data_IF_697586303745
#
_entry.id   IF_697586303745
#
_cell.length_a   1.000
_cell.length_b   1.000
_cell.length_c   1.000
_cell.angle_alpha   90.00
_cell.angle_beta   90.00
_cell.angle_gamma   90.00
#
_symmetry.space_group_name_H-M   'P 1'
#
loop_
_entity.id
_entity.type
_entity.pdbx_description
1 polymer ?
#
# COMPACT_ATOMS: atom_id res chain seq x y z
N UNK A 1 15.45 -4.17 -10.19
CA UNK A 1 16.04 -5.48 -10.03
C UNK A 1 14.97 -5.83 -11.76
N UNK A 2 15.90 -6.78 -12.56
CA UNK A 2 15.64 -7.32 -13.86
C UNK A 2 14.59 -8.45 -13.11
N UNK A 3 13.02 -8.15 -13.86
CA UNK A 3 11.92 -9.26 -13.72
C UNK A 3 12.75 -10.90 -14.34
N UNK A 4 12.44 -11.91 -13.96
CA UNK A 4 12.75 -13.18 -13.71
C UNK A 4 11.74 -13.81 -14.60
N UNK A 5 12.20 -14.43 -16.11
CA UNK A 5 11.07 -15.09 -17.13
C UNK A 5 11.34 -16.07 -17.19
N UNK A 6 10.54 -17.16 -16.76
CA UNK A 6 10.35 -18.87 -17.17
C UNK A 6 9.88 -18.95 -18.82
N UNK A 7 10.90 -19.20 -19.62
CA UNK A 7 10.25 -19.59 -21.49
C UNK A 7 10.29 -21.20 -20.99
N UNK A 8 8.90 -21.69 -21.30
CA UNK A 8 8.57 -23.12 -21.30
C UNK A 8 8.43 -23.68 -23.06
N UNK A 9 9.54 -24.32 -23.88
CA UNK A 9 9.35 -24.93 -25.29
C UNK A 9 10.65 -25.74 -25.16
N UNK A 10 9.96 -26.81 -25.89
CA UNK A 10 10.58 -28.39 -26.11
C UNK A 10 11.90 -27.87 -26.51
N UNK A 11 11.93 -26.78 -27.95
CA UNK A 11 13.08 -26.64 -28.67
C UNK A 11 13.67 -25.08 -28.65
N UNK A 12 15.49 -25.97 -27.90
CA UNK A 12 16.05 -24.81 -27.47
C UNK A 12 16.56 -23.81 -28.55
N UNK A 13 16.38 -23.68 -29.82
CA UNK A 13 16.02 -22.75 -30.82
C UNK A 13 14.80 -21.72 -30.38
N UNK A 14 13.71 -22.45 -30.27
CA UNK A 14 12.99 -21.56 -29.98
C UNK A 14 12.95 -20.44 -28.85
N UNK A 15 13.36 -21.20 -27.43
CA UNK A 15 13.90 -20.81 -26.18
C UNK A 15 15.20 -19.44 -26.61
N UNK A 16 16.08 -19.52 -27.82
CA UNK A 16 17.18 -18.64 -27.89
C UNK A 16 16.70 -17.84 -28.94
N UNK A 17 15.44 -17.65 -29.44
CA UNK A 17 14.91 -17.06 -30.09
C UNK A 17 14.18 -15.91 -29.55
N UNK A 18 13.64 -16.34 -28.29
CA UNK A 18 12.69 -15.91 -27.60
C UNK A 18 13.30 -14.65 -26.64
N UNK A 19 14.27 -15.21 -26.41
CA UNK A 19 15.44 -14.42 -25.78
C UNK A 19 16.11 -12.88 -26.34
N UNK A 20 16.38 -13.53 -27.77
CA UNK A 20 16.72 -12.76 -28.66
C UNK A 20 15.93 -11.78 -28.88
N UNK A 21 14.62 -11.56 -28.73
CA UNK A 21 13.38 -10.99 -29.02
C UNK A 21 13.07 -9.93 -27.79
N UNK A 22 13.67 -11.06 -26.57
CA UNK A 22 13.37 -9.82 -25.77
C UNK A 22 14.32 -9.03 -25.30
N UNK A 23 15.23 -9.09 -25.43
CA UNK A 23 16.95 -8.33 -25.26
C UNK A 23 17.27 -8.86 -23.53
N UNK A 24 17.89 -7.94 -23.65
CA UNK A 24 18.94 -8.65 -22.27
C UNK A 24 18.56 -7.44 -20.53
N UNK A 25 17.18 -7.15 -21.11
CA UNK A 25 16.05 -6.36 -19.87
C UNK A 25 15.90 -7.66 -18.57
N UNK A 26 16.14 -8.61 -19.01
CA UNK A 26 14.98 -9.63 -17.84
C UNK A 26 16.33 -10.54 -17.58
N UNK A 27 15.98 -11.64 -16.57
CA UNK A 27 16.80 -13.06 -16.07
C UNK A 27 16.00 -13.66 -16.88
N UNK A 28 16.29 -15.12 -17.86
CA UNK A 28 16.10 -15.59 -18.11
C UNK A 28 16.36 -17.04 -17.67
N UNK A 29 14.89 -18.43 -17.81
CA UNK A 29 15.48 -18.98 -16.71
C UNK A 29 14.20 -20.30 -17.99
N UNK A 30 14.97 -21.27 -18.49
CA UNK A 30 14.31 -22.73 -19.25
C UNK A 30 13.74 -23.88 -18.89
N UNK A 31 12.88 -24.15 -19.17
CA UNK A 31 11.86 -25.53 -19.37
C UNK A 31 11.71 -26.27 -20.54
N UNK A 32 12.19 -27.44 -20.75
CA UNK A 32 12.41 -27.96 -21.78
C UNK A 32 10.75 -28.54 -21.86
N UNK A 33 9.95 -28.98 -20.71
CA UNK A 33 8.64 -30.25 -20.34
C UNK A 33 8.40 -29.53 -18.97
N UNK A 34 7.23 -30.29 -18.81
CA UNK A 34 6.25 -29.80 -17.76
C UNK A 34 7.22 -30.02 -16.32
N UNK A 35 7.59 -31.03 -16.11
CA UNK A 35 8.29 -31.78 -14.70
C UNK A 35 9.55 -30.11 -14.12
N UNK A 36 10.71 -30.22 -15.81
CA UNK A 36 11.25 -28.87 -15.57
C UNK A 36 10.96 -27.70 -15.28
N UNK A 37 9.94 -27.40 -16.04
CA UNK A 37 8.67 -26.21 -15.54
C UNK A 37 8.20 -26.15 -14.07
N UNK A 38 7.76 -27.11 -13.77
CA UNK A 38 7.63 -26.87 -12.20
C UNK A 38 8.84 -26.69 -11.22
N UNK A 39 9.60 -27.84 -11.58
CA UNK A 39 11.07 -27.54 -10.63
C UNK A 39 11.42 -26.38 -10.52
N UNK A 40 11.60 -25.45 -11.55
CA UNK A 40 12.08 -24.08 -11.90
C UNK A 40 10.84 -23.06 -11.31
N UNK A 41 10.00 -23.17 -11.46
CA UNK A 41 8.35 -22.60 -10.51
C UNK A 41 8.77 -22.57 -9.15
N UNK A 42 9.35 -23.84 -8.41
CA UNK A 42 9.39 -24.06 -7.12
C UNK A 42 10.50 -23.52 -6.47
N UNK A 43 11.50 -23.32 -7.14
CA UNK A 43 13.08 -22.94 -7.10
C UNK A 43 13.03 -21.52 -6.57
N UNK A 44 12.09 -20.73 -7.21
CA UNK A 44 12.85 -19.68 -8.14
C UNK A 44 11.53 -18.79 -7.55
N UNK A 45 11.84 -17.17 -7.97
CA UNK A 45 10.20 -16.13 -8.13
C UNK A 45 10.01 -15.81 -9.27
N UNK A 46 9.46 -16.19 -9.86
CA UNK A 46 9.06 -16.18 -11.10
C UNK A 46 8.16 -15.41 -11.47
N UNK A 47 8.25 -14.12 -12.45
CA UNK A 47 7.57 -12.63 -12.75
C UNK A 47 6.68 -12.91 -13.91
N UNK A 48 7.45 -14.05 -15.02
CA UNK A 48 5.94 -14.53 -16.20
C UNK A 48 6.45 -15.69 -16.25
N UNK A 49 5.71 -16.58 -17.24
CA UNK A 49 5.30 -17.64 -17.99
C UNK A 49 5.52 -17.12 -19.31
N UNK A 50 6.51 -18.01 -20.28
CA UNK A 50 5.98 -17.72 -21.87
C UNK A 50 6.10 -19.39 -21.73
N UNK A 51 4.70 -19.86 -22.54
CA UNK A 51 4.46 -21.12 -22.26
C UNK A 51 4.44 -21.57 -24.15
N UNK A 52 4.69 -22.10 -24.40
CA UNK A 52 4.51 -23.05 -26.04
C UNK A 52 3.30 -24.29 -25.70
N UNK A 53 2.73 -24.44 -26.22
CA UNK A 53 0.95 -25.13 -26.13
C UNK A 53 1.60 -26.69 -26.59
N UNK A 54 2.49 -26.32 -26.94
CA UNK A 54 3.10 -27.87 -27.81
C UNK A 54 4.09 -28.86 -27.32
N UNK A 55 3.55 -29.11 -26.00
CA UNK A 55 5.07 -29.97 -25.21
C UNK A 55 4.77 -31.53 -25.40
N UNK A 56 6.09 -32.19 -25.37
CA UNK A 56 6.04 -33.48 -25.68
C UNK A 56 4.97 -33.97 -24.27
N UNK A 57 4.34 -35.31 -24.38
CA UNK A 57 3.39 -35.63 -23.42
C UNK A 57 2.48 -34.78 -22.62
N UNK A 58 2.06 -34.20 -22.85
CA UNK A 58 1.37 -32.64 -22.51
C UNK A 58 -0.15 -32.55 -23.54
N UNK A 59 -0.91 -32.35 -23.24
CA UNK A 59 -2.65 -32.04 -23.59
C UNK A 59 -2.47 -30.82 -23.79
N UNK A 60 -2.81 -29.80 -25.36
CA UNK A 60 -2.83 -28.45 -25.08
C UNK A 60 -2.97 -27.44 -23.69
N UNK A 61 -3.92 -27.55 -23.12
CA UNK A 61 -3.80 -26.41 -22.32
C UNK A 61 -3.68 -26.74 -20.95
N UNK A 62 -3.19 -28.31 -20.45
CA UNK A 62 -2.97 -29.31 -19.38
C UNK A 62 -2.07 -28.12 -18.38
N UNK A 63 -1.07 -27.57 -19.31
CA UNK A 63 0.14 -27.03 -18.37
C UNK A 63 -0.19 -25.64 -17.82
N UNK A 64 -0.86 -25.04 -18.86
CA UNK A 64 -1.67 -23.53 -18.28
C UNK A 64 -2.61 -23.86 -17.35
N UNK A 65 -3.47 -24.98 -17.18
CA UNK A 65 -4.16 -25.28 -15.94
C UNK A 65 -3.58 -25.51 -14.73
N UNK A 66 -2.53 -26.01 -14.87
CA UNK A 66 -2.13 -26.64 -13.65
C UNK A 66 -0.77 -25.22 -13.31
N UNK A 67 -0.67 -24.85 -13.90
CA UNK A 67 -0.02 -23.50 -13.23
C UNK A 67 -0.54 -22.06 -12.64
N UNK A 68 -2.05 -22.41 -13.29
CA UNK A 68 -2.93 -21.39 -12.58
C UNK A 68 -4.03 -21.38 -11.65
N UNK A 69 -3.52 -23.17 -11.41
CA UNK A 69 -4.13 -23.62 -10.06
C UNK A 69 -3.38 -23.85 -8.95
N UNK A 70 -1.67 -23.63 -9.30
CA UNK A 70 -0.89 -23.50 -8.29
C UNK A 70 -0.22 -22.35 -7.38
N UNK A 71 0.02 -21.42 -8.87
CA UNK A 71 0.48 -20.00 -8.70
C UNK A 71 -0.71 -19.39 -9.40
N UNK A 72 -1.52 -18.77 -8.70
CA UNK A 72 -2.61 -18.39 -9.73
C UNK A 72 -2.61 -16.69 -10.24
N UNK A 73 -1.47 -16.63 -9.29
CA UNK A 73 -0.77 -14.69 -9.56
C UNK A 73 0.10 -14.54 -10.52
N UNK A 74 0.83 -15.73 -11.00
CA UNK A 74 1.70 -15.41 -11.83
C UNK A 74 0.75 -15.45 -13.39
N UNK A 75 1.60 -14.47 -14.34
CA UNK A 75 0.63 -14.21 -15.63
C UNK A 75 1.53 -15.68 -16.74
N UNK A 76 0.54 -15.85 -17.36
CA UNK A 76 1.18 -17.05 -18.26
C UNK A 76 0.94 -16.00 -19.80
N UNK A 77 1.49 -15.67 -20.36
CA UNK A 77 1.84 -15.65 -21.92
C UNK A 77 1.72 -16.54 -22.86
N UNK A 78 0.94 -17.30 -23.62
CA UNK A 78 1.11 -18.38 -24.49
C UNK A 78 1.60 -17.91 -25.93
N UNK A 79 2.79 -18.60 -26.31
CA UNK A 79 3.58 -18.43 -27.97
C UNK A 79 3.53 -19.58 -28.78
N UNK A 80 3.02 -20.06 -29.41
CA UNK A 80 2.28 -21.39 -30.12
C UNK A 80 2.20 -21.04 -31.93
N UNK A 81 3.08 -22.20 -32.75
CA UNK A 81 2.96 -22.33 -34.07
C UNK A 81 1.58 -22.18 -34.44
N UNK A 82 0.63 -22.86 -33.87
CA UNK A 82 -0.76 -23.00 -34.36
C UNK A 82 -1.57 -22.33 -33.13
N UNK A 83 -1.92 -20.99 -34.05
CA UNK A 83 -2.95 -20.20 -33.52
C UNK A 83 -4.07 -20.21 -34.32
N UNK A 84 -4.95 -20.45 -33.61
CA UNK A 84 -6.57 -20.28 -34.23
C UNK A 84 -7.32 -19.54 -33.18
N UNK A 85 -8.50 -18.96 -33.73
CA UNK A 85 -9.13 -18.07 -32.85
C UNK A 85 -10.07 -19.21 -32.18
N UNK A 86 -10.62 -20.33 -32.15
CA UNK A 86 -10.87 -20.64 -30.95
C UNK A 86 -9.75 -21.18 -29.90
N UNK A 87 -8.65 -21.24 -29.98
CA UNK A 87 -7.66 -21.43 -29.08
C UNK A 87 -7.35 -20.87 -28.21
N UNK A 88 -7.22 -19.10 -28.56
CA UNK A 88 -7.01 -18.00 -28.23
C UNK A 88 -8.08 -17.46 -27.41
N UNK A 89 -9.41 -17.91 -27.56
CA UNK A 89 -10.58 -17.81 -26.88
C UNK A 89 -10.44 -18.25 -25.33
N UNK A 90 -9.94 -19.91 -25.62
CA UNK A 90 -10.14 -20.75 -24.59
C UNK A 90 -9.05 -20.43 -23.86
N UNK A 91 -7.55 -20.05 -24.35
CA UNK A 91 -6.52 -19.95 -23.73
C UNK A 91 -7.19 -18.85 -22.58
N UNK A 92 -7.29 -17.55 -23.04
CA UNK A 92 -8.05 -16.23 -22.26
C UNK A 92 -9.53 -16.78 -21.04
N UNK A 93 -9.96 -17.82 -21.36
CA UNK A 93 -10.61 -18.24 -20.23
C UNK A 93 -10.14 -19.31 -19.15
N UNK A 94 -8.88 -20.00 -19.30
CA UNK A 94 -8.12 -21.03 -18.81
C UNK A 94 -7.02 -19.67 -17.83
N UNK A 95 -7.38 -18.38 -18.28
CA UNK A 95 -6.20 -17.06 -17.22
C UNK A 95 -5.27 -17.39 -17.85
N UNK A 96 -4.73 -17.33 -19.11
CA UNK A 96 -3.32 -16.59 -20.26
C UNK A 96 -3.83 -15.28 -20.41
N UNK A 97 -2.62 -14.77 -19.95
CA UNK A 97 -2.62 -13.13 -19.94
C UNK A 97 -2.83 -12.72 -21.55
N UNK A 98 -1.80 -13.48 -22.73
CA UNK A 98 -1.92 -12.92 -23.69
C UNK A 98 -1.90 -14.08 -24.54
N UNK A 99 -1.92 -14.37 -25.84
CA UNK A 99 -1.90 -15.63 -26.59
C UNK A 99 -1.22 -15.09 -28.04
N UNK A 100 -0.13 -15.28 -28.02
CA UNK A 100 0.47 -14.53 -29.42
C UNK A 100 1.24 -15.96 -30.44
N UNK A 101 0.80 -15.97 -31.43
CA UNK A 101 1.76 -16.78 -33.03
C UNK A 101 3.30 -16.71 -33.33
N UNK A 102 3.57 -17.42 -32.69
CA UNK A 102 5.05 -17.99 -32.90
C UNK A 102 5.67 -16.78 -34.59
N UNK A 103 4.88 -16.33 -35.63
CA UNK A 103 5.36 -16.47 -36.41
C UNK A 103 5.20 -14.90 -36.51
N UNK A 104 4.52 -14.12 -35.68
CA UNK A 104 4.16 -12.80 -34.85
C UNK A 104 5.25 -12.31 -33.65
N UNK A 105 5.80 -13.19 -33.06
CA UNK A 105 6.68 -13.06 -32.01
C UNK A 105 7.50 -12.11 -31.59
N UNK A 106 8.07 -11.67 -32.84
CA UNK A 106 8.98 -10.17 -33.43
C UNK A 106 8.37 -9.58 -33.16
N UNK A 107 7.60 -9.03 -33.03
CA UNK A 107 6.80 -7.97 -33.47
C UNK A 107 5.69 -7.33 -31.87
N UNK A 108 5.49 -8.89 -31.41
CA UNK A 108 3.90 -8.84 -30.16
C UNK A 108 4.78 -9.18 -28.67
N UNK A 109 5.65 -10.05 -28.46
CA UNK A 109 6.06 -10.63 -27.87
C UNK A 109 6.92 -9.23 -26.39
N UNK A 110 7.53 -8.27 -26.85
CA UNK A 110 7.98 -7.66 -26.31
C UNK A 110 7.18 -6.69 -25.56
N UNK A 111 5.83 -5.99 -26.72
CA UNK A 111 5.04 -5.46 -26.13
C UNK A 111 3.76 -6.15 -25.04
N UNK A 112 3.89 -7.34 -25.13
CA UNK A 112 3.13 -8.25 -24.20
C UNK A 112 3.49 -8.42 -23.39
N UNK A 113 4.99 -8.86 -22.99
CA UNK A 113 5.79 -9.16 -21.85
C UNK A 113 5.79 -7.70 -20.84
N UNK A 114 5.68 -6.89 -21.61
CA UNK A 114 6.43 -5.00 -21.19
C UNK A 114 4.63 -4.86 -20.29
N UNK A 115 3.47 -4.90 -21.17
CA UNK A 115 2.39 -4.83 -21.02
C UNK A 115 2.22 -5.76 -19.48
N UNK A 116 2.22 -7.02 -19.41
CA UNK A 116 1.48 -7.82 -18.33
C UNK A 116 2.69 -7.80 -17.07
N UNK A 117 4.11 -7.57 -17.82
CA UNK A 117 5.04 -7.00 -16.00
C UNK A 117 4.48 -5.66 -15.16
N UNK A 118 4.22 -5.34 -16.22
CA UNK A 118 3.63 -3.69 -15.93
C UNK A 118 2.13 -3.57 -14.95
N UNK A 119 1.24 -4.17 -15.65
CA UNK A 119 -0.04 -4.18 -14.92
C UNK A 119 -0.14 -5.42 -13.60
N UNK A 120 1.45 -6.79 -13.31
CA UNK A 120 1.25 -7.44 -12.41
C UNK A 120 1.80 -6.38 -11.09
N UNK A 121 3.01 -5.55 -12.12
CA UNK A 121 3.89 -4.54 -10.95
C UNK A 121 2.94 -3.92 -10.16
N UNK A 122 1.82 -3.37 -10.96
CA UNK A 122 0.89 -2.75 -10.45
C UNK A 122 -0.31 -3.28 -9.60
N UNK A 123 -0.85 -4.45 -9.78
CA UNK A 123 -1.31 -5.44 -8.68
C UNK A 123 -0.53 -5.95 -7.64
N UNK A 124 0.57 -6.32 -7.66
CA UNK A 124 1.57 -6.54 -6.64
C UNK A 124 1.38 -5.29 -5.86
N UNK A 125 1.91 -3.71 -6.03
CA UNK A 125 1.92 -2.57 -5.32
C UNK A 125 0.06 -2.62 -4.92
N UNK A 126 -0.69 -2.38 -5.60
CA UNK A 126 -2.25 -2.46 -5.30
C UNK A 126 -2.11 -4.21 -3.58
N UNK A 127 -1.86 -5.04 -4.50
CA UNK A 127 -2.12 -6.04 -3.08
C UNK A 127 -0.83 -5.90 -1.98
N UNK A 128 0.29 -5.11 -2.05
CA UNK A 128 0.86 -4.89 -0.87
C UNK A 128 0.37 -3.67 -0.64
N UNK A 129 -0.32 -2.83 -1.14
CA UNK A 129 -1.09 -1.41 -0.71
C UNK A 129 -2.47 -1.96 0.31
N UNK A 130 -2.87 -2.88 -0.47
CA UNK A 130 -4.25 -3.60 0.18
C UNK A 130 -3.30 -4.45 1.48
N UNK A 131 -2.30 -4.79 1.54
CA UNK A 131 -1.68 -5.92 3.26
C UNK A 131 -1.12 -4.20 3.94
N UNK A 132 -0.78 -3.18 3.44
CA UNK A 132 -0.62 -2.45 4.36
C UNK A 132 -1.98 -1.39 4.70
N UNK A 133 -3.23 -1.37 3.68
CA UNK A 133 -4.58 -1.07 4.41
C UNK A 133 -4.73 -2.33 5.01
N UNK A 134 -4.49 -3.35 5.20
CA UNK A 134 -5.23 -4.36 5.97
C UNK A 134 -4.62 -4.64 7.43
N UNK A 135 -3.37 -3.99 7.29
CA UNK A 135 -3.01 -3.39 9.25
C UNK A 135 -4.66 -2.39 9.51
N UNK A 136 -5.59 -1.76 8.13
CA UNK A 136 -6.58 -1.10 8.71
C UNK A 136 -7.59 -1.87 8.96
N UNK A 137 -7.88 -3.17 8.62
CA UNK A 137 -8.92 -4.15 8.56
C UNK A 137 -9.71 -3.93 10.08
N UNK A 138 -9.00 -3.34 10.63
CA UNK A 138 -10.08 -3.08 11.99
C UNK A 138 -10.72 -1.97 12.63
N UNK A 139 -11.74 -1.79 11.47
CA UNK A 139 -12.71 -0.32 10.94
C UNK A 139 -13.60 -0.55 12.08
N UNK A 140 -12.89 -0.15 13.46
CA UNK A 140 -14.02 0.21 14.42
C UNK A 140 -14.97 1.41 14.50
N UNK A 141 -16.18 1.20 14.70
CA UNK A 141 -17.31 2.31 14.53
C UNK A 141 -17.52 1.93 16.10
N UNK A 142 -17.15 3.52 16.91
CA UNK A 142 -17.41 4.10 18.05
C UNK A 142 -19.03 4.02 18.18
N UNK A 143 -19.45 3.69 18.97
CA UNK A 143 -21.20 3.69 19.60
C UNK A 143 -21.68 5.08 20.19
N UNK A 144 -20.79 5.77 20.36
CA UNK A 144 -20.46 7.20 20.72
C UNK A 144 -21.48 7.99 19.58
N UNK A 145 -22.43 8.98 20.12
CA UNK A 145 -23.34 9.68 19.25
C UNK A 145 -23.15 10.43 17.97
N UNK A 146 -21.98 11.11 18.41
CA UNK A 146 -21.23 12.05 17.45
C UNK A 146 -20.45 11.04 16.79
N UNK A 147 -19.93 9.99 16.70
CA UNK A 147 -19.44 8.79 15.60
C UNK A 147 -20.48 8.42 14.99
N UNK A 148 -21.86 7.66 15.67
CA UNK A 148 -23.07 6.66 14.65
C UNK A 148 -23.05 8.17 14.12
N UNK A 149 -23.40 9.56 14.22
CA UNK A 149 -23.70 10.63 13.12
C UNK A 149 -22.72 10.69 11.85
N UNK A 150 -21.70 10.94 12.15
CA UNK A 150 -20.64 11.15 11.20
C UNK A 150 -20.83 9.91 10.43
N UNK A 151 -20.78 8.74 10.48
CA UNK A 151 -21.23 7.26 9.98
C UNK A 151 -22.41 7.19 9.01
N UNK A 152 -23.68 7.78 9.93
CA UNK A 152 -24.99 7.55 9.06
C UNK A 152 -24.97 8.13 8.01
N UNK A 153 -24.08 10.00 8.16
CA UNK A 153 -24.30 10.72 7.15
C UNK A 153 -22.81 10.47 5.87
N UNK A 154 -21.61 9.62 6.40
CA UNK A 154 -21.21 9.06 5.51
C UNK A 154 -21.93 7.88 4.86
N UNK A 155 -22.70 7.21 5.00
CA UNK A 155 -23.62 6.07 4.81
C UNK A 155 -24.69 6.70 3.80
N UNK A 156 -25.01 7.58 3.58
CA UNK A 156 -25.99 8.13 3.03
C UNK A 156 -25.78 8.87 1.89
N UNK A 157 -24.60 9.84 2.18
CA UNK A 157 -23.76 10.43 1.26
C UNK A 157 -22.64 10.12 0.08
N UNK A 158 -22.22 8.37 0.62
CA UNK A 158 -20.87 7.56 -0.19
C UNK A 158 -20.96 7.48 -1.65
N UNK A 159 -22.38 7.46 -1.77
CA UNK A 159 -22.62 6.45 -3.53
C UNK A 159 -22.59 7.70 -4.17
N UNK A 160 -23.15 8.96 -3.48
CA UNK A 160 -22.65 10.18 -4.82
C UNK A 160 -21.67 10.69 -5.20
N UNK A 161 -21.26 11.62 -6.36
CA UNK A 161 -19.96 11.81 -6.89
C UNK A 161 -19.62 12.95 -5.89
N UNK A 162 -19.89 13.30 -5.01
CA UNK A 162 -19.52 14.71 -4.06
C UNK A 162 -18.32 14.39 -3.50
N UNK A 163 -17.78 15.18 -3.24
CA UNK A 163 -16.25 15.43 -2.87
C UNK A 163 -15.97 15.57 -1.21
N UNK A 164 -15.63 14.90 -0.52
CA UNK A 164 -15.53 15.33 1.14
C UNK A 164 -14.18 16.09 1.63
N UNK A 165 -14.40 17.14 2.33
CA UNK A 165 -13.59 17.68 3.28
C UNK A 165 -13.32 17.15 4.69
N UNK A 166 -12.26 16.62 4.96
CA UNK A 166 -12.47 15.98 6.33
C UNK A 166 -11.73 16.88 7.58
N UNK A 167 -12.31 17.53 8.41
CA UNK A 167 -11.76 18.61 9.51
C UNK A 167 -11.26 17.60 10.51
N UNK A 168 -10.26 17.69 11.25
CA UNK A 168 -10.10 17.66 12.79
C UNK A 168 -8.53 17.65 12.61
N UNK A 169 -8.42 17.58 14.42
CA UNK A 169 -6.70 17.69 14.76
C UNK A 169 -6.23 16.05 14.08
N UNK A 170 -5.00 16.63 13.98
CA UNK A 170 -3.71 15.23 14.16
C UNK A 170 -4.37 14.12 14.89
N UNK A 171 -4.30 12.76 14.15
CA UNK A 171 -4.46 11.48 14.91
C UNK A 171 -6.17 11.43 15.30
N UNK A 172 -7.15 12.32 14.61
CA UNK A 172 -8.54 11.97 15.21
C UNK A 172 -8.92 10.43 14.27
N UNK A 173 -7.99 10.16 13.54
CA UNK A 173 -8.70 9.07 12.32
C UNK A 173 -9.38 9.40 11.06
N UNK A 174 -9.12 10.73 10.29
CA UNK A 174 -9.35 11.59 9.30
C UNK A 174 -8.92 10.65 7.65
N UNK A 175 -7.93 9.76 7.86
CA UNK A 175 -7.38 8.58 7.22
C UNK A 175 -8.37 7.14 7.19
N UNK A 176 -8.75 6.99 8.47
CA UNK A 176 -9.60 5.94 8.71
C UNK A 176 -11.25 6.25 7.99
N UNK A 177 -11.60 7.33 8.16
CA UNK A 177 -12.99 7.83 7.43
C UNK A 177 -12.75 8.06 6.23
N UNK A 178 -11.35 8.24 5.81
CA UNK A 178 -11.34 8.33 4.25
C UNK A 178 -11.52 6.64 3.41
N UNK A 179 -10.73 5.87 4.41
CA UNK A 179 -10.75 4.47 3.95
C UNK A 179 -12.30 4.18 3.65
N UNK A 180 -13.06 4.73 4.63
CA UNK A 180 -14.13 4.39 5.32
C UNK A 180 -15.35 5.03 4.18
N UNK A 181 -15.05 5.63 3.43
CA UNK A 181 -16.20 6.28 2.48
C UNK A 181 -15.67 5.92 1.34
N UNK A 182 -14.12 5.30 1.05
CA UNK A 182 -14.40 4.37 -0.43
C UNK A 182 -14.37 3.59 -0.24
N UNK A 183 -14.61 2.81 0.78
CA UNK A 183 -15.47 1.12 0.78
C UNK A 183 -16.60 1.77 0.66
N UNK A 184 -17.50 2.39 1.29
CA UNK A 184 -18.71 2.61 1.50
C UNK A 184 -19.32 3.06 -0.17
N UNK A 185 -18.22 3.72 -0.80
CA UNK A 185 -18.70 4.17 -2.36
C UNK A 185 -18.80 2.90 -3.23
N UNK A 186 -18.49 1.78 -3.12
CA UNK A 186 -18.35 0.65 -3.95
C UNK A 186 -17.71 1.12 -5.85
N UNK A 187 -16.52 2.32 -5.12
CA UNK A 187 -15.89 2.73 -6.54
C UNK A 187 -15.34 1.64 -6.72
N UNK A 188 -14.85 0.97 -8.20
CA UNK A 188 -14.26 0.03 -8.70
C UNK A 188 -12.43 0.32 -8.33
N UNK A 189 -11.90 1.37 -8.40
CA UNK A 189 -10.76 2.11 -8.69
C UNK A 189 -10.71 1.77 -7.15
N UNK A 190 -8.90 1.89 -6.62
CA UNK A 190 -8.44 2.28 -5.43
C UNK A 190 -8.64 3.31 -4.68
N UNK A 191 -8.26 3.27 -3.20
CA UNK A 191 -8.60 4.43 -2.52
C UNK A 191 -6.30 4.91 -2.85
N UNK A 192 -5.86 5.64 -3.04
CA UNK A 192 -4.58 6.59 -3.36
C UNK A 192 -4.81 7.56 -2.23
N UNK A 193 -3.51 7.55 -1.76
CA UNK A 193 -3.13 8.75 -0.30
C UNK A 193 -1.82 9.35 -0.95
N UNK A 194 -1.91 10.82 -0.80
CA UNK A 194 -0.71 11.53 -1.08
C UNK A 194 -0.63 12.53 0.26
N UNK A 195 0.20 12.43 0.49
CA UNK A 195 0.12 13.91 1.59
C UNK A 195 0.98 14.86 1.06
N UNK A 196 0.23 15.56 1.46
CA UNK A 196 0.93 17.18 0.92
C UNK A 196 1.47 18.12 1.64
N UNK A 197 2.31 17.48 3.10
CA UNK A 197 3.28 17.98 4.15
C UNK A 197 4.39 18.02 3.43
N UNK A 198 4.57 17.05 2.33
CA UNK A 198 5.90 16.69 1.91
C UNK A 198 6.95 18.32 1.19
N UNK A 199 7.98 18.20 1.91
CA UNK A 199 8.69 19.62 1.92
C UNK A 199 9.55 19.72 0.65
N UNK A 200 9.49 18.86 -0.60
CA UNK A 200 9.65 19.05 -1.52
C UNK A 200 8.79 18.48 -2.38
N UNK A 201 8.66 19.95 -2.88
CA UNK A 201 7.69 20.56 -4.04
C UNK A 201 7.95 19.99 -5.40
N UNK A 202 9.29 19.53 -5.78
CA UNK A 202 9.13 18.85 -7.13
C UNK A 202 8.85 17.07 -6.87
N UNK A 203 9.21 16.58 -5.73
CA UNK A 203 8.94 15.38 -5.46
C UNK A 203 7.08 15.42 -5.39
N UNK A 204 6.51 16.36 -5.09
CA UNK A 204 5.02 16.25 -4.58
C UNK A 204 4.72 16.06 -6.27
N UNK A 205 4.90 17.08 -7.28
CA UNK A 205 4.83 17.33 -8.45
C UNK A 205 4.62 16.38 -8.88
N UNK A 206 6.07 15.61 -8.93
CA UNK A 206 6.25 14.75 -9.46
C UNK A 206 5.34 13.00 -9.50
N UNK A 207 4.88 13.34 -8.21
CA UNK A 207 4.32 12.50 -7.46
C UNK A 207 3.22 12.12 -8.33
N UNK A 208 2.39 13.51 -8.13
CA UNK A 208 0.77 13.54 -8.13
C UNK A 208 0.57 13.57 -9.98
N UNK A 209 1.56 13.78 -10.66
CA UNK A 209 1.28 13.98 -12.36
C UNK A 209 2.47 12.95 -12.52
N UNK A 210 2.95 12.41 -12.39
CA UNK A 210 3.84 11.41 -12.90
C UNK A 210 5.03 12.19 -14.09
N UNK A 211 6.18 11.18 -14.36
CA UNK A 211 7.12 12.17 -15.22
C UNK A 211 7.35 11.56 -16.76
N UNK A 212 7.34 11.97 -17.30
CA UNK A 212 8.11 11.33 -19.03
C UNK A 212 9.90 11.74 -18.70
N UNK A 213 10.50 10.45 -19.21
CA UNK A 213 11.50 10.27 -19.45
C UNK A 213 12.05 11.92 -20.00
N UNK A 214 13.56 12.53 -19.18
CA UNK A 214 13.93 13.89 -19.32
C UNK A 214 13.38 14.87 -18.84
N UNK A 215 11.86 14.71 -18.21
CA UNK A 215 11.18 16.01 -17.90
C UNK A 215 11.86 16.83 -16.60
N UNK A 216 12.77 15.96 -15.76
CA UNK A 216 13.66 17.03 -15.23
C UNK A 216 15.04 16.27 -14.83
N UNK A 217 16.23 17.11 -14.05
CA UNK A 217 17.38 16.46 -13.77
C UNK A 217 17.22 15.52 -12.69
N UNK A 218 17.51 14.32 -12.92
CA UNK A 218 17.16 12.52 -12.03
C UNK A 218 16.13 12.37 -12.99
N UNK A 219 15.16 12.43 -13.94
CA UNK A 219 13.89 11.95 -14.76
C UNK A 219 14.73 10.28 -15.80
N UNK A 220 15.04 9.63 -15.23
CA UNK A 220 15.65 8.62 -16.03
C UNK A 220 14.92 7.85 -16.39
N UNK A 221 13.78 7.65 -16.04
CA UNK A 221 12.76 6.61 -16.60
C UNK A 221 10.97 7.13 -16.86
N UNK A 222 10.54 6.99 -17.22
CA UNK A 222 8.90 7.39 -16.74
C UNK A 222 8.31 6.40 -15.70
N UNK A 223 7.50 7.93 -14.46
CA UNK A 223 6.95 7.41 -13.99
C UNK A 223 5.25 7.71 -14.12
N UNK A 224 4.69 6.75 -13.58
CA UNK A 224 3.19 6.85 -13.48
C UNK A 224 2.49 7.74 -12.46
N UNK A 225 2.03 8.93 -12.40
CA UNK A 225 1.38 9.82 -11.36
C UNK A 225 0.02 8.71 -10.03
N UNK A 226 -0.13 9.94 -9.00
CA UNK A 226 -0.94 9.66 -8.30
C UNK A 226 -2.61 9.77 -8.71
N UNK A 227 -2.72 10.47 -9.94
CA UNK A 227 -3.85 10.83 -10.43
C UNK A 227 -4.52 9.58 -11.46
N UNK A 228 -3.50 9.38 -11.82
CA UNK A 228 -3.42 8.21 -13.05
C UNK A 228 -3.88 7.15 -12.57
N UNK A 229 -3.10 6.74 -11.06
CA UNK A 229 -3.09 5.41 -9.97
C UNK A 229 -4.89 5.58 -9.78
N UNK A 230 -5.01 7.13 -8.97
CA UNK A 230 -6.75 6.78 -8.66
C UNK A 230 -7.24 6.58 -9.49
N UNK A 231 -7.48 6.43 -11.01
CA UNK A 231 -8.44 6.60 -11.72
C UNK A 231 -9.69 5.30 -11.41
N UNK A 232 -10.81 5.83 -11.39
CA UNK A 232 -12.03 4.98 -11.39
C UNK A 232 -11.85 4.68 -9.88
N UNK A 233 -11.66 5.38 -8.74
CA UNK A 233 -11.07 5.37 -7.63
C UNK A 233 -11.34 6.66 -6.90
N UNK A 234 -11.01 6.46 -5.53
CA UNK A 234 -10.99 7.55 -4.53
C UNK A 234 -9.32 8.49 -4.33
N UNK A 235 -8.87 9.79 -4.87
CA UNK A 235 -7.65 10.13 -4.51
C UNK A 235 -7.92 10.99 -3.10
N UNK A 236 -7.57 10.18 -1.89
CA UNK A 236 -7.37 10.79 -0.78
C UNK A 236 -5.85 11.74 -0.32
N UNK A 237 -6.14 13.04 -0.44
CA UNK A 237 -5.62 13.83 0.07
C UNK A 237 -4.93 14.32 1.11
N UNK A 238 -4.11 13.93 2.27
CA UNK A 238 -3.61 14.42 3.62
C UNK A 238 -3.14 15.44 3.60
N UNK A 239 -3.45 16.46 4.71
CA UNK A 239 -2.96 17.70 5.20
C UNK A 239 -3.19 18.20 3.74
N UNK A 240 -4.27 18.70 3.22
CA UNK A 240 -4.47 19.64 1.81
C UNK A 240 -4.03 21.15 1.66
N UNK A 241 -4.20 21.73 3.74
CA UNK A 241 -3.59 22.76 3.54
C UNK A 241 -2.63 23.65 3.79
N UNK A 242 -1.74 22.39 3.80
CA UNK A 242 0.18 22.27 3.65
C UNK A 242 0.33 23.12 1.94
N UNK A 243 -0.75 22.32 0.84
CA UNK A 243 0.04 22.28 -0.23
C UNK A 243 0.03 24.01 -1.32
N UNK A 244 0.91 23.99 -1.69
CA UNK A 244 1.38 25.23 -2.47
C UNK A 244 0.44 26.00 -3.62
N UNK A 245 0.07 26.97 -3.27
CA UNK A 245 -0.53 28.43 -4.18
C UNK A 245 -0.74 27.33 -5.73
N UNK A 246 0.62 27.18 -6.58
CA UNK A 246 0.65 26.67 -7.66
C UNK A 246 0.31 24.95 -7.90
N UNK A 247 0.34 24.33 -7.03
CA UNK A 247 -0.12 22.72 -6.80
C UNK A 247 -1.94 23.39 -6.63
N UNK A 248 -2.24 23.77 -5.79
CA UNK A 248 -3.91 23.80 -5.57
C UNK A 248 -4.23 24.31 -6.95
N UNK A 249 -3.62 25.42 -8.15
CA UNK A 249 -4.09 25.86 -9.10
C UNK A 249 -4.28 24.75 -10.36
N UNK A 250 -2.88 23.72 -10.11
CA UNK A 250 -2.93 22.58 -11.48
C UNK A 250 -3.84 21.94 -10.59
N UNK A 251 -3.83 21.05 -9.54
CA UNK A 251 -4.93 20.31 -9.01
C UNK A 251 -6.17 20.84 -9.42
N UNK A 252 -6.70 21.94 -8.65
CA UNK A 252 -8.02 22.59 -9.54
C UNK A 252 -8.48 22.53 -10.73
N UNK A 253 -7.84 22.59 -11.62
CA UNK A 253 -7.79 22.41 -13.42
C UNK A 253 -8.05 20.69 -13.28
N UNK A 254 -7.47 19.72 -13.03
CA UNK A 254 -7.24 18.47 -12.80
C UNK A 254 -9.01 17.83 -12.27
N UNK A 255 -9.58 18.56 -10.92
CA UNK A 255 -11.36 18.35 -11.00
C UNK A 255 -11.53 18.84 -11.60
N UNK A 256 -11.41 19.91 -12.40
CA UNK A 256 -12.87 20.37 -13.40
C UNK A 256 -12.85 19.66 -14.53
N UNK A 257 -11.25 19.49 -15.06
CA UNK A 257 -11.17 19.62 -16.93
C UNK A 257 -11.27 17.73 -16.69
N UNK A 258 -11.39 16.58 -15.70
CA UNK A 258 -11.08 14.88 -15.72
C UNK A 258 -9.69 15.18 -16.39
N UNK A 259 -9.06 15.90 -16.44
CA UNK A 259 -7.56 15.43 -17.62
C UNK A 259 -6.82 16.34 -16.97
N UNK A 260 -5.27 15.79 -17.31
CA UNK A 260 -4.02 16.18 -16.87
C UNK A 260 -3.24 15.77 -17.96
N UNK A 261 -1.43 16.41 -17.92
CA UNK A 261 -0.36 15.96 -18.52
C UNK A 261 0.35 15.94 -17.56
N UNK A 262 1.72 15.01 -17.99
CA UNK A 262 2.48 14.55 -16.99
C UNK A 262 3.57 15.55 -17.21
N UNK A 263 4.63 15.87 -16.24
CA UNK A 263 5.46 16.35 -16.27
C UNK A 263 6.46 15.95 -17.32
N UNK A 264 6.48 17.29 -18.11
CA UNK A 264 7.81 16.96 -19.46
C UNK A 264 6.85 16.35 -20.84
N UNK A 265 5.33 16.20 -20.81
CA UNK A 265 4.41 15.48 -21.49
C UNK A 265 3.45 16.32 -22.00
N UNK A 266 2.95 16.12 -23.53
CA UNK A 266 2.26 16.87 -24.18
C UNK A 266 0.57 16.08 -23.86
N UNK A 267 0.57 14.74 -24.08
CA UNK A 267 -0.38 14.32 -23.62
C UNK A 267 -1.31 14.24 -22.86
N UNK A 268 -2.62 14.84 -22.77
CA UNK A 268 -3.70 14.30 -22.09
C UNK A 268 -4.03 12.96 -21.92
N UNK A 269 -4.24 12.96 -20.19
CA UNK A 269 -4.77 11.79 -19.57
C UNK A 269 -6.13 11.78 -19.11
N UNK A 270 -6.77 11.43 -19.60
CA UNK A 270 -8.34 11.93 -18.51
C UNK A 270 -7.81 10.73 -17.59
N UNK A 271 -8.77 10.76 -16.50
CA UNK A 271 -9.25 10.39 -15.25
C UNK A 271 -10.65 10.72 -14.39
N UNK A 272 -11.22 9.81 -13.70
CA UNK A 272 -12.22 9.99 -12.78
C UNK A 272 -12.24 9.36 -11.73
N UNK A 273 -11.74 10.13 -11.02
CA UNK A 273 -11.60 10.04 -9.15
C UNK A 273 -12.40 11.11 -8.27
N UNK A 274 -12.62 10.33 -7.07
CA UNK A 274 -13.21 10.88 -6.06
C UNK A 274 -12.40 11.87 -5.44
N UNK A 275 -12.36 12.90 -4.52
CA UNK A 275 -11.65 13.50 -3.62
C UNK A 275 -12.15 13.58 -2.46
N UNK A 276 -11.33 12.77 -1.55
CA UNK A 276 -11.57 13.39 -0.19
C UNK A 276 -10.31 14.00 0.25
N UNK A 277 -10.09 15.00 1.29
CA UNK A 277 -9.25 16.33 1.19
C UNK A 277 -9.20 15.93 2.69
N UNK A 278 -8.46 16.01 3.65
CA UNK A 278 -8.35 16.33 5.35
C UNK A 278 -7.38 17.12 5.57
N UNK A 279 -7.78 18.07 6.44
CA UNK A 279 -6.58 19.03 6.89
C UNK A 279 -7.13 19.17 8.52
N UNK A 280 -6.13 19.77 9.46
CA UNK A 280 -6.23 20.36 10.87
C UNK A 280 -6.33 22.04 11.31
N UNK A 281 -6.03 22.44 9.53
CA UNK A 281 -6.08 24.12 9.24
C UNK A 281 -7.58 24.41 9.18
N UNK A 282 -7.51 25.60 9.36
CA UNK A 282 -8.32 26.33 9.50
C UNK A 282 -8.57 26.88 7.92
N UNK A 283 -9.41 26.46 6.57
CA UNK A 283 -9.26 26.92 5.44
C UNK A 283 -9.38 27.88 5.66
N UNK A 284 -10.59 29.02 5.77
CA UNK A 284 -11.27 30.01 5.76
C UNK A 284 -9.88 31.16 5.99
N UNK A 285 -9.36 31.03 7.30
CA UNK A 285 -8.30 31.88 7.47
C UNK A 285 -7.06 31.47 6.63
N UNK A 286 -6.85 30.47 6.26
CA UNK A 286 -5.83 30.47 5.29
C UNK A 286 -6.16 31.19 3.53
N UNK A 287 -7.98 30.93 3.76
CA UNK A 287 -7.58 32.00 2.45
C UNK A 287 -8.02 33.60 2.68
N UNK A 288 -8.15 33.99 3.88
CA UNK A 288 -8.04 34.88 3.88
C UNK A 288 -6.34 35.64 4.17
N UNK A 289 -5.63 34.63 4.69
CA UNK A 289 -4.52 35.06 4.71
C UNK A 289 -3.42 34.85 3.00
N UNK A 290 -4.29 34.50 1.95
CA UNK A 290 -3.82 34.19 0.68
C UNK A 290 -3.29 32.94 0.67
N UNK A 291 -3.34 31.78 1.47
CA UNK A 291 -2.21 30.76 1.59
C UNK A 291 -3.51 29.80 0.85
N UNK A 292 -4.77 29.64 0.76
CA UNK A 292 -5.46 28.92 0.12
C UNK A 292 -6.51 29.29 -0.65
N UNK A 293 -6.86 28.99 -1.43
CA UNK A 293 -7.46 29.75 -2.89
C UNK A 293 -8.95 28.65 -2.67
N UNK A 294 -9.68 30.45 -2.77
CA UNK A 294 -11.18 29.84 -2.27
C UNK A 294 -12.15 29.64 -3.68
N UNK A 295 -11.54 29.14 -5.18
CA UNK A 295 -12.38 28.28 -5.79
C UNK A 295 -11.75 27.09 -5.10
N UNK A 296 -10.42 26.41 -5.49
CA UNK A 296 -10.45 24.89 -4.49
C UNK A 296 -11.02 24.67 -3.74
N UNK A 297 -11.36 25.25 -2.54
CA UNK A 297 -11.80 25.23 -1.49
C UNK A 297 -13.56 24.99 -1.85
N UNK A 298 -14.31 25.42 -2.51
CA UNK A 298 -15.36 25.33 -2.74
C UNK A 298 -15.71 24.19 -3.20
N UNK A 299 -14.38 23.53 -4.21
CA UNK A 299 -14.53 22.65 -5.20
C UNK A 299 -14.41 20.93 -4.06
N UNK A 300 -13.81 21.58 -3.26
CA UNK A 300 -13.27 20.25 -2.13
C UNK A 300 -14.50 20.17 -1.07
N UNK A 301 -15.10 21.35 -0.89
CA UNK A 301 -16.07 21.03 0.37
C UNK A 301 -17.12 21.00 -0.28
N UNK A 302 -17.36 19.19 -1.06
CA UNK A 302 -18.89 19.73 -1.25
C UNK A 302 -19.75 18.56 -0.11
N UNK A 303 -19.13 18.22 0.84
CA UNK A 303 -19.13 17.72 2.04
C UNK A 303 -17.93 18.01 3.39
N UNK A 304 -18.78 18.73 4.35
CA UNK A 304 -17.52 18.61 5.03
C UNK A 304 -18.36 17.84 6.70
N UNK A 305 -17.12 17.04 6.67
CA UNK A 305 -17.53 15.66 7.83
C UNK A 305 -16.12 16.72 9.10
N UNK A 306 -16.66 17.00 10.54
CA UNK A 306 -15.66 16.80 11.58
C UNK A 306 -15.55 16.26 12.25
N UNK A 307 -14.45 15.78 12.43
CA UNK A 307 -13.51 14.50 13.36
C UNK A 307 -13.68 15.46 14.98
N UNK A 308 -14.80 14.72 15.83
CA UNK A 308 -14.17 15.76 17.17
C UNK A 308 -12.95 15.07 17.54
N UNK A 309 -12.06 15.78 18.48
CA UNK A 309 -10.65 15.67 19.42
C UNK A 309 -11.04 14.76 20.14
N UNK A 310 -10.27 13.83 20.81
CA UNK A 310 -10.52 12.46 21.71
C UNK A 310 -11.12 13.17 23.36
N UNK A 311 -10.60 14.27 23.31
CA UNK A 311 -11.18 15.21 24.79
C UNK A 311 -12.01 15.51 24.69
N UNK A 312 -13.10 15.73 23.55
CA UNK A 312 -14.41 16.35 23.34
C UNK A 312 -15.38 15.09 23.68
N UNK A 313 -15.06 14.10 23.39
CA UNK A 313 -15.53 12.59 23.21
C UNK A 313 -14.71 11.21 24.21
N UNK A 314 -14.60 11.66 25.46
CA UNK A 314 -14.48 10.85 26.33
C UNK A 314 -14.73 9.82 26.48
N UNK A 315 -16.22 9.68 26.47
CA UNK A 315 -17.47 8.53 26.65
C UNK A 315 -16.64 7.57 25.76
N UNK A 316 -16.00 7.47 24.72
CA UNK A 316 -15.70 6.95 23.63
C UNK A 316 -14.46 6.13 23.95
N UNK A 317 -12.91 6.77 24.81
CA UNK A 317 -12.20 6.09 25.17
C UNK A 317 -12.07 4.41 25.27
N UNK A 318 -13.14 4.27 27.06
CA UNK A 318 -12.69 2.65 26.81
C UNK A 318 -13.41 1.86 25.99
N UNK A 319 -14.13 2.03 24.43
CA UNK A 319 -14.22 1.31 23.43
C UNK A 319 -13.05 1.55 22.63
N UNK A 320 -12.84 2.26 22.27
CA UNK A 320 -11.54 2.92 22.01
C UNK A 320 -10.51 1.57 22.41
N UNK A 321 -9.93 1.70 23.97
CA UNK A 321 -9.29 0.85 24.46
C UNK A 321 -9.72 -0.71 24.03
N UNK A 322 -10.78 -1.09 24.26
CA UNK A 322 -11.20 -2.39 24.09
C UNK A 322 -10.81 -2.91 22.92
N UNK A 323 -11.28 -2.07 21.97
CA UNK A 323 -10.57 -2.34 20.67
C UNK A 323 -9.29 -2.52 20.80
N UNK A 324 -8.63 -1.92 21.08
CA UNK A 324 -6.97 -1.89 20.36
C UNK A 324 -6.79 -3.30 21.38
N UNK A 325 -7.05 -3.02 22.61
CA UNK A 325 -6.46 -4.36 23.32
C UNK A 325 -7.01 -6.25 22.92
N UNK A 326 -7.59 -5.89 22.37
CA UNK A 326 -8.71 -7.24 21.41
C UNK A 326 -7.62 -7.29 20.02
N UNK A 327 -7.36 -6.66 19.60
CA UNK A 327 -6.29 -6.58 18.84
C UNK A 327 -5.07 -7.78 18.98
N UNK A 328 -4.46 -6.26 20.03
CA UNK A 328 -3.19 -7.07 20.48
C UNK A 328 -3.34 -8.12 20.94
N UNK A 329 -4.43 -8.68 21.65
CA UNK A 329 -4.30 -10.09 22.54
C UNK A 329 -4.89 -11.03 21.09
N UNK A 330 -5.43 -11.30 20.37
CA UNK A 330 -5.58 -11.95 19.13
C UNK A 330 -4.26 -11.86 18.14
N UNK A 331 -3.51 -10.64 18.02
CA UNK A 331 -1.99 -11.03 17.43
C UNK A 331 -0.85 -11.72 18.38
N UNK A 332 -1.04 -11.81 19.39
CA UNK A 332 -0.12 -12.50 20.40
C UNK A 332 -0.35 -13.62 21.39
N UNK A 333 -1.76 -13.61 20.95
CA UNK A 333 -2.43 -14.69 21.56
C UNK A 333 -1.98 -14.70 23.08
N UNK A 334 -2.45 -13.28 23.72
CA UNK A 334 -2.48 -12.84 25.11
C UNK A 334 -4.18 -12.74 25.38
N UNK A 335 -4.05 -12.15 27.00
CA UNK A 335 -4.99 -11.84 27.81
C UNK A 335 -4.82 -10.29 28.80
N UNK A 336 -3.83 -9.86 28.32
CA UNK A 336 -4.03 -8.55 28.52
C UNK A 336 -5.21 -7.74 28.60
N UNK A 337 -5.04 -6.61 30.25
CA UNK A 337 -6.14 -6.12 30.44
C UNK A 337 -5.84 -4.85 31.06
N UNK A 338 -6.36 -3.61 30.95
CA UNK A 338 -6.19 -2.29 31.70
C UNK A 338 -7.30 -2.58 32.95
N UNK A 339 -6.00 -2.33 33.95
CA UNK A 339 -7.47 -1.69 35.12
C UNK A 339 -8.25 -0.67 34.96
N UNK A 340 -9.06 -0.67 36.24
CA UNK A 340 -9.69 0.29 36.17
C UNK A 340 -9.22 2.02 36.67
N UNK A 341 -7.95 1.70 37.35
CA UNK A 341 -6.93 2.60 37.80
C UNK A 341 -6.35 3.26 36.62
N UNK A 342 -5.97 2.48 35.70
CA UNK A 342 -5.32 2.98 34.45
C UNK A 342 -6.30 3.48 34.07
N UNK A 343 -7.60 3.04 33.69
CA UNK A 343 -8.72 3.42 32.83
C UNK A 343 -9.37 4.76 33.11
N UNK A 344 -8.62 5.30 34.41
CA UNK A 344 -9.05 6.68 35.24
C UNK A 344 -8.49 7.21 34.63
N UNK A 345 -7.12 7.15 34.54
CA UNK A 345 -5.86 8.05 34.32
C UNK A 345 -6.23 8.35 32.34
N UNK A 346 -6.65 7.68 31.85
CA UNK A 346 -7.04 7.92 30.22
C UNK A 346 -8.25 8.23 30.12
N UNK A 347 -9.01 8.47 31.11
CA UNK A 347 -10.80 9.51 30.95
C UNK A 347 -9.78 10.46 31.47
N UNK A 348 -8.99 10.89 32.40
CA UNK A 348 -8.57 12.37 32.94
C UNK A 348 -7.68 12.63 31.80
N UNK A 349 -6.79 12.28 30.80
CA UNK A 349 -5.23 12.81 30.18
C UNK A 349 -6.31 13.65 29.00
N UNK A 350 -5.75 14.52 28.40
CA UNK A 350 -5.89 15.37 27.21
C UNK A 350 -6.49 14.88 26.16
N UNK A 351 -5.15 13.85 25.76
CA UNK A 351 -4.86 13.25 24.66
C UNK A 351 -4.58 14.05 23.22
N UNK A 352 -3.50 15.28 23.63
CA UNK A 352 -3.25 15.98 22.36
C UNK A 352 -2.74 15.40 21.09
N UNK A 353 -2.58 14.31 21.08
CA UNK A 353 -2.45 13.47 19.88
C UNK A 353 -3.33 11.91 19.75
N UNK A 354 -4.36 12.69 20.27
CA UNK A 354 -6.09 11.74 20.05
C UNK A 354 -5.92 10.39 20.17
N UNK A 355 -6.63 9.50 19.16
CA UNK A 355 -6.63 7.86 18.69
C UNK A 355 -5.23 7.49 19.01
N UNK A 356 -4.16 8.71 18.11
CA UNK A 356 -2.71 7.73 17.67
C UNK A 356 -1.80 7.99 18.83
N UNK A 357 -2.23 8.80 19.88
CA UNK A 357 -1.56 8.34 20.96
C UNK A 357 -1.99 7.90 22.10
N UNK A 358 -3.20 7.67 21.66
CA UNK A 358 -4.22 6.63 22.89
C UNK A 358 -3.42 5.37 22.49
N UNK A 359 -3.85 5.04 20.93
CA UNK A 359 -3.17 3.76 20.51
C UNK A 359 -1.58 3.41 20.67
N UNK A 360 -0.87 4.16 20.83
CA UNK A 360 0.55 4.15 20.86
C UNK A 360 0.76 3.69 22.47
N UNK A 361 0.47 4.80 23.52
CA UNK A 361 -0.07 4.41 24.89
C UNK A 361 -0.28 2.64 25.46
N UNK A 362 -1.46 2.68 24.87
CA UNK A 362 -2.00 1.18 24.56
C UNK A 362 -0.99 0.07 24.21
N UNK A 363 -0.12 0.47 23.32
CA UNK A 363 0.72 -0.74 22.89
C UNK A 363 2.06 -1.01 23.57
N UNK A 364 2.64 0.46 23.74
CA UNK A 364 3.29 0.43 25.17
C UNK A 364 2.63 -0.36 26.42
N UNK A 365 1.63 -0.12 26.54
CA UNK A 365 1.87 -0.56 28.11
C UNK A 365 1.58 -2.09 28.04
N UNK A 366 0.82 -2.49 26.79
CA UNK A 366 0.72 -4.13 26.53
C UNK A 366 2.09 -4.80 26.27
N UNK A 367 3.62 -4.18 25.93
CA UNK A 367 4.46 -4.77 25.60
C UNK A 367 5.39 -5.04 26.98
N UNK A 368 4.82 -3.78 27.73
CA UNK A 368 5.58 -4.29 29.28
C UNK A 368 5.01 -5.13 29.81
N UNK A 369 3.49 -5.99 29.49
CA UNK A 369 3.10 -6.43 30.18
C UNK A 369 3.37 -7.61 29.62
N UNK A 370 3.10 -7.82 27.88
CA UNK A 370 3.84 -9.54 27.87
C UNK A 370 5.13 -9.98 27.96
N UNK A 371 6.45 -8.60 28.03
CA UNK A 371 7.63 -9.02 27.72
C UNK A 371 8.26 -9.04 29.78
N UNK A 372 7.27 -8.39 30.76
CA UNK A 372 7.43 -8.34 31.94
C UNK A 372 8.30 -7.36 32.87
N UNK A 373 8.40 -6.64 32.12
CA UNK A 373 8.94 -5.35 32.17
C UNK A 373 7.94 -4.40 33.38
N UNK A 374 7.93 -4.85 34.31
CA UNK A 374 7.02 -4.15 35.24
C UNK A 374 8.13 -2.78 36.23
N UNK A 375 7.77 -1.88 35.65
CA UNK A 375 8.21 -0.61 35.77
C UNK A 375 6.77 0.35 36.46
N UNK A 376 6.40 0.30 38.13
CA UNK A 376 5.79 0.76 39.29
C UNK A 376 5.33 1.98 38.58
N UNK A 377 5.99 2.95 37.59
CA UNK A 377 5.84 4.51 37.45
C UNK A 377 4.54 4.30 36.35
N UNK A 378 3.39 4.17 36.72
CA UNK A 378 1.78 4.42 35.87
C UNK A 378 1.89 5.66 35.12
N UNK A 379 2.66 7.00 35.33
CA UNK A 379 2.94 8.51 34.99
C UNK A 379 2.77 8.42 33.70
N UNK A 380 1.69 8.94 33.51
CA UNK A 380 1.62 9.46 31.79
C UNK A 380 2.44 10.84 31.45
N UNK A 381 3.45 10.70 30.74
CA UNK A 381 4.15 11.53 30.02
C UNK A 381 3.57 13.02 30.56
N UNK A 382 3.76 14.01 31.42
CA UNK A 382 3.74 15.28 31.27
C UNK A 382 3.43 15.84 28.75
N UNK A 383 4.10 15.25 28.46
CA UNK A 383 4.95 15.39 27.12
C UNK A 383 5.26 14.41 26.50
N UNK A 384 4.69 13.85 25.63
CA UNK A 384 5.65 13.25 24.03
C UNK A 384 6.76 13.89 24.13
N UNK A 385 7.61 13.92 23.52
CA UNK A 385 8.89 14.53 22.89
C UNK A 385 8.81 13.69 21.77
N UNK A 386 8.89 14.35 20.08
CA UNK A 386 9.59 13.50 19.19
C UNK A 386 11.12 12.44 19.71
N UNK A 387 12.01 12.33 20.63
CA UNK A 387 12.36 11.78 20.69
C UNK A 387 12.14 10.14 21.73
N UNK A 388 10.78 10.28 21.90
CA UNK A 388 9.85 9.21 22.53
C UNK A 388 9.75 7.94 22.06
N UNK A 389 9.26 8.43 20.56
CA UNK A 389 8.68 7.85 19.47
C UNK A 389 9.92 6.76 19.18
N UNK A 390 11.15 7.50 18.94
CA UNK A 390 12.33 6.67 18.18
C UNK A 390 12.78 6.00 19.64
N UNK A 391 12.65 6.62 20.81
CA UNK A 391 13.07 5.38 21.95
C UNK A 391 12.72 3.84 21.99
N UNK A 392 11.18 4.34 21.49
CA UNK A 392 9.94 3.24 21.71
C UNK A 392 10.26 2.20 20.86
N UNK A 393 10.32 2.94 19.49
CA UNK A 393 10.50 1.76 18.04
C UNK A 393 12.38 1.50 18.12
N UNK A 394 13.57 1.63 18.97
CA UNK A 394 14.25 1.60 19.69
C UNK A 394 14.21 0.05 20.46
N UNK A 395 13.30 0.49 20.96
CA UNK A 395 13.28 -0.52 22.30
C UNK A 395 12.27 -2.03 21.61
N UNK A 396 11.27 -1.53 21.01
CA UNK A 396 10.79 -2.91 20.20
C UNK A 396 11.36 -3.72 19.17
N UNK A 397 12.40 -2.55 18.30
CA UNK A 397 13.47 -3.01 17.75
C UNK A 397 14.54 -4.29 18.45
N UNK A 398 14.96 -3.70 19.65
CA UNK A 398 16.04 -4.52 20.80
C UNK A 398 15.38 -5.65 20.89
N UNK A 399 14.26 -5.89 21.67
CA UNK A 399 13.36 -6.87 22.24
C UNK A 399 13.14 -7.86 20.57
N UNK A 400 12.89 -7.32 19.65
CA UNK A 400 12.55 -8.52 18.70
C UNK A 400 13.60 -9.37 18.25
N UNK A 401 14.78 -8.42 17.89
CA UNK A 401 16.47 -8.84 17.98
C UNK A 401 16.57 -9.80 19.24
N UNK A 402 16.71 -9.39 20.54
CA UNK A 402 16.76 -10.80 21.58
C UNK A 402 15.61 -11.98 21.95
N UNK A 403 14.54 -11.69 21.25
CA UNK A 403 13.99 -13.02 21.47
C UNK A 403 14.23 -14.04 19.74
N UNK A 404 14.56 -13.18 18.97
CA UNK A 404 14.96 -14.51 17.60
C UNK A 404 16.62 -15.03 17.97
N UNK A 405 16.95 -14.07 18.65
CA UNK A 405 18.58 -14.24 19.20
C UNK A 405 18.81 -15.96 20.16
N UNK A 406 17.84 -15.24 21.42
CA UNK A 406 17.10 -16.30 22.05
C UNK A 406 16.43 -17.92 21.42
N UNK A 407 15.94 -17.58 20.66
CA UNK A 407 14.99 -18.60 19.76
C UNK A 407 15.92 -19.63 19.00
N UNK A 408 16.75 -18.31 18.67
CA UNK A 408 17.93 -19.63 17.69
C UNK A 408 19.23 -20.13 18.22
N UNK A 409 19.20 -19.96 19.73
CA UNK A 409 20.47 -20.94 20.33
C UNK A 409 21.52 -20.02 20.38
N UNK A 410 21.45 -18.38 19.89
CA UNK A 410 22.75 -17.65 19.72
C UNK A 410 23.13 -17.83 18.35
N UNK A 411 22.72 -18.38 17.78
CA UNK A 411 22.92 -18.78 16.06
C UNK A 411 22.23 -17.27 15.49
N UNK A 412 23.35 -16.63 14.69
CA UNK A 412 23.28 -15.54 14.48
C UNK A 412 22.89 -15.43 12.87
N UNK A 413 22.86 -16.12 12.09
CA UNK A 413 22.81 -16.53 10.88
C UNK A 413 21.45 -16.63 10.85
N UNK A 414 20.74 -17.75 11.61
CA UNK A 414 19.16 -18.04 11.89
C UNK A 414 18.38 -16.90 12.52
N UNK A 415 18.88 -16.30 13.65
CA UNK A 415 18.09 -14.83 13.96
C UNK A 415 18.03 -13.95 12.97
N UNK A 416 19.01 -13.75 11.76
CA UNK A 416 18.80 -13.04 10.92
C UNK A 416 17.93 -13.29 9.79
N UNK A 417 17.79 -14.79 9.42
CA UNK A 417 16.62 -15.06 8.66
C UNK A 417 15.80 -15.03 9.17
N UNK A 418 15.72 -15.71 10.44
CA UNK A 418 13.86 -15.25 11.32
C UNK A 418 13.77 -14.08 11.38
N UNK A 419 14.24 -12.74 11.32
CA UNK A 419 13.70 -11.91 11.23
C UNK A 419 14.17 -10.74 10.15
N UNK A 420 14.22 -11.85 8.73
CA UNK A 420 14.30 -10.96 7.55
C UNK A 420 15.08 -9.89 7.24
N UNK A 421 16.94 -10.18 8.06
CA UNK A 421 17.60 -9.26 7.76
C UNK A 421 18.63 -9.64 7.48
N UNK A 422 19.88 -8.99 6.72
CA UNK A 422 20.80 -9.33 6.58
C UNK A 422 21.96 -9.44 7.66
N UNK A 423 22.53 -10.71 7.73
CA UNK A 423 23.37 -10.94 8.95
C UNK A 423 24.60 -10.14 9.40
N UNK A 424 25.01 -8.89 9.00
CA UNK A 424 25.87 -8.20 8.98
C UNK A 424 24.83 -7.03 9.96
N UNK A 425 23.37 -6.80 9.60
CA UNK A 425 22.71 -5.92 10.13
C UNK A 425 22.50 -6.55 11.27
N UNK A 426 22.02 -7.39 11.46
CA UNK A 426 21.78 -8.14 12.91
C UNK A 426 23.09 -7.95 13.63
N UNK A 427 24.37 -8.14 13.54
CA UNK A 427 25.52 -8.22 14.27
C UNK A 427 25.67 -6.87 14.53
N UNK A 428 25.66 -5.51 13.45
CA UNK A 428 25.30 -4.04 14.33
C UNK A 428 24.68 -4.33 15.15
N UNK A 429 23.09 -4.01 15.06
CA UNK A 429 22.18 -4.18 15.86
C UNK A 429 22.10 -5.12 17.01
N UNK A 430 22.82 -6.07 17.66
CA UNK A 430 23.17 -6.86 18.68
C UNK A 430 24.28 -5.83 19.58
N UNK A 431 25.43 -5.63 18.66
CA UNK A 431 26.35 -4.62 19.05
C UNK A 431 25.82 -3.76 20.01
N UNK A 432 25.09 -2.75 19.20
CA UNK A 432 24.46 -1.31 19.24
C UNK A 432 23.39 -1.93 20.56
N UNK A 433 22.94 -2.96 20.58
CA UNK A 433 22.23 -2.90 21.99
C UNK A 433 22.88 -3.93 22.98
N UNK A 434 24.32 -4.09 23.27
CA UNK A 434 24.31 -4.77 24.20
C UNK A 434 24.22 -5.70 24.04
N UNK A 435 23.20 -7.06 23.42
CA UNK A 435 22.99 -8.20 23.53
C UNK A 435 24.23 -9.28 23.29
N UNK A 436 24.77 -9.76 24.37
CA UNK A 436 25.23 -10.83 24.44
C UNK A 436 25.30 -12.27 24.56
N UNK A 437 25.54 -13.32 24.24
CA UNK A 437 25.82 -14.51 24.03
C UNK A 437 24.97 -14.91 25.33
#
# INVERSE_FOLDING_TARGET
>A
MKSEILIVDDSEGARALIKDYLGEDYYYFEAEDMPSCFASMEKREIDLVILDLKLPGVKDFQLLIQLKKKWPHIPVVILTSHADYPKAIEATRLGAEDFIPKDQAEHLLQISVNKTLCLQKTKKLNTAYKNILNEFHDFFRPTHPIYASLYAETDRLSRSELNYLLLGETGVGKDVLAHYIHQASKRSGPLVRVDCGELDMTFLKSDLFGHEKGAFTGAEERRIGKFELADGGTLFLDEIGNMSLELQTKFLTVIEKKSFQRLGGNQDISVDFRVVAATNLDLQKAIEAGKFRGDLFYRINEVELTIPSLREVKEAIPQFVAHFIEGLNTSHGSHFRIDDVTLGHYLSYAWPGNIRELKAKIKKDFFHYYYGTSNQNNELPETISKNDISTTVQMVERINIEKAFKESNGNITKAAENLSLKRQTLQYKLKKYGIQR
#
